data_IF_748979030321
#
_entry.id   IF_748979030321
#
_cell.length_a   1.000
_cell.length_b   1.000
_cell.length_c   1.000
_cell.angle_alpha   90.00
_cell.angle_beta   90.00
_cell.angle_gamma   90.00
#
_symmetry.space_group_name_H-M   'P 1'
#
loop_
_entity.id
_entity.type
_entity.pdbx_description
1 polymer ?
#
# COMPACT_ATOMS: atom_id res chain seq x y z
N UNK A 1 -53.71 -13.16 5.72
CA UNK A 1 -52.44 -12.18 6.59
C UNK A 1 -52.01 -12.13 5.01
N UNK A 2 -51.55 -10.75 4.61
CA UNK A 2 -50.58 -10.53 3.82
C UNK A 2 -50.25 -9.07 4.47
N UNK A 3 -49.14 -9.59 4.98
CA UNK A 3 -48.26 -7.93 4.91
C UNK A 3 -46.85 -8.75 4.56
N UNK A 4 -46.15 -8.25 3.45
CA UNK A 4 -44.69 -7.51 2.98
C UNK A 4 -45.10 -6.79 1.70
N UNK A 5 -45.41 -5.81 1.22
CA UNK A 5 -45.05 -5.39 -0.29
C UNK A 5 -43.55 -5.13 -0.78
N UNK A 6 -42.96 -5.85 -1.85
CA UNK A 6 -42.34 -5.62 -3.06
C UNK A 6 -40.96 -4.80 -2.37
N UNK A 7 -40.22 -4.81 -1.31
CA UNK A 7 -38.99 -5.18 -1.93
C UNK A 7 -38.45 -5.87 -2.80
N UNK A 8 -38.02 -5.34 -3.84
CA UNK A 8 -37.42 -6.51 -4.59
C UNK A 8 -36.31 -7.12 -4.08
N UNK A 9 -36.01 -8.68 -4.19
CA UNK A 9 -34.89 -9.01 -3.83
C UNK A 9 -33.52 -9.14 -4.62
N UNK A 10 -32.55 -8.61 -3.91
CA UNK A 10 -31.71 -8.28 -4.65
C UNK A 10 -31.03 -9.84 -5.52
N UNK A 11 -30.98 -9.32 -6.43
CA UNK A 11 -30.88 -10.34 -7.43
C UNK A 11 -29.10 -11.35 -6.92
N UNK A 12 -29.57 -12.20 -6.20
CA UNK A 12 -28.77 -12.82 -5.72
C UNK A 12 -26.97 -13.53 -6.73
N UNK A 13 -27.50 -13.52 -7.98
CA UNK A 13 -26.65 -13.86 -8.81
C UNK A 13 -25.65 -12.91 -9.26
N UNK A 14 -26.52 -11.27 -9.21
CA UNK A 14 -25.63 -10.25 -9.59
C UNK A 14 -25.03 -9.22 -8.62
N UNK A 15 -25.15 -9.94 -7.30
CA UNK A 15 -24.90 -9.65 -6.01
C UNK A 15 -23.51 -10.51 -5.68
N UNK A 16 -23.88 -11.88 -5.64
CA UNK A 16 -22.71 -12.80 -5.77
C UNK A 16 -21.34 -12.26 -7.19
N UNK A 17 -21.85 -12.30 -8.22
CA UNK A 17 -20.83 -11.69 -9.21
C UNK A 17 -19.70 -10.09 -8.73
N UNK A 18 -21.04 -9.44 -8.59
CA UNK A 18 -20.33 -7.99 -7.46
C UNK A 18 -18.90 -8.09 -6.42
N UNK A 19 -19.83 -8.81 -5.91
CA UNK A 19 -18.57 -9.56 -4.69
C UNK A 19 -17.50 -10.29 -5.18
N UNK A 20 -17.87 -10.84 -6.29
CA UNK A 20 -16.76 -11.73 -6.76
C UNK A 20 -15.31 -10.43 -7.41
N UNK A 21 -16.09 -9.92 -8.38
CA UNK A 21 -15.01 -8.89 -8.86
C UNK A 21 -14.57 -7.87 -7.52
N UNK A 22 -15.16 -7.28 -7.03
CA UNK A 22 -14.57 -6.53 -5.72
C UNK A 22 -13.85 -7.26 -5.17
N UNK A 23 -13.39 -8.52 -4.58
CA UNK A 23 -12.66 -9.23 -4.27
C UNK A 23 -11.25 -9.24 -5.02
N UNK A 24 -11.40 -9.63 -6.13
CA UNK A 24 -10.70 -9.74 -7.05
C UNK A 24 -10.06 -8.32 -7.63
N UNK A 25 -10.41 -7.08 -7.65
CA UNK A 25 -10.13 -5.90 -7.33
C UNK A 25 -9.84 -5.43 -6.29
N UNK A 26 -9.81 -6.21 -4.87
CA UNK A 26 -8.91 -6.36 -3.78
C UNK A 26 -7.66 -6.77 -3.68
N UNK A 27 -7.68 -7.90 -4.14
CA UNK A 27 -6.24 -8.93 -4.20
C UNK A 27 -5.29 -8.39 -5.06
N UNK A 28 -5.71 -7.66 -6.23
CA UNK A 28 -5.10 -6.68 -7.33
C UNK A 28 -4.53 -5.72 -6.72
N UNK A 29 -5.23 -5.14 -6.21
CA UNK A 29 -4.72 -3.85 -5.39
C UNK A 29 -3.71 -3.77 -3.81
N UNK A 30 -4.37 -4.83 -3.44
CA UNK A 30 -3.30 -5.46 -2.18
C UNK A 30 -1.82 -5.49 -2.85
N UNK A 31 -1.50 -6.38 -3.62
CA UNK A 31 -0.45 -6.89 -4.26
C UNK A 31 0.37 -5.60 -4.78
N UNK A 32 -0.33 -4.51 -5.63
CA UNK A 32 0.50 -3.85 -6.32
C UNK A 32 0.87 -2.65 -5.45
N UNK A 33 0.55 -2.63 -4.21
CA UNK A 33 0.17 -1.42 -2.93
C UNK A 33 1.81 -2.44 -2.58
N UNK A 34 1.21 -3.49 -1.95
CA UNK A 34 2.47 -4.25 -1.10
C UNK A 34 3.92 -4.47 -1.95
N UNK A 35 4.00 -4.34 -3.18
CA UNK A 35 5.09 -4.52 -3.95
C UNK A 35 5.61 -3.00 -3.92
N UNK A 36 5.26 -1.76 -3.64
CA UNK A 36 5.75 -0.38 -3.78
C UNK A 36 6.68 -0.52 -2.45
N UNK A 37 5.63 -1.03 -1.39
CA UNK A 37 5.96 -1.15 0.07
C UNK A 37 7.26 -1.71 0.16
N UNK A 38 7.67 -2.85 -0.60
CA UNK A 38 8.67 -3.33 -0.36
C UNK A 38 10.25 -3.06 -0.78
N UNK A 39 9.60 -2.29 -1.82
CA UNK A 39 10.64 -1.90 -3.00
C UNK A 39 10.96 -0.63 -2.12
N UNK A 40 10.54 0.51 -1.49
CA UNK A 40 10.57 1.07 -0.81
C UNK A 40 11.51 0.92 0.59
N UNK A 41 10.54 0.14 1.49
CA UNK A 41 11.23 -0.79 2.16
C UNK A 41 12.59 -1.11 1.97
N UNK A 42 13.11 -2.05 1.11
CA UNK A 42 14.34 -2.08 0.41
C UNK A 42 15.52 -0.90 0.57
N UNK A 43 15.07 -0.16 -0.26
CA UNK A 43 15.51 1.53 -0.24
C UNK A 43 16.00 1.57 1.03
N UNK A 44 15.25 2.36 2.34
CA UNK A 44 15.26 2.22 3.54
C UNK A 44 16.03 1.35 4.47
N UNK A 45 16.28 0.04 4.18
CA UNK A 45 17.58 -0.64 4.58
C UNK A 45 18.49 -0.86 3.93
N UNK A 46 18.94 -0.38 2.62
CA UNK A 46 20.04 0.51 2.16
C UNK A 46 20.51 1.69 2.49
N UNK A 47 19.77 2.74 3.04
CA UNK A 47 20.03 3.99 3.39
C UNK A 47 20.73 3.57 4.68
N UNK A 48 19.95 3.09 5.82
CA UNK A 48 20.78 2.76 7.20
C UNK A 48 22.01 1.95 6.92
N UNK A 49 21.92 0.95 6.12
CA UNK A 49 23.22 -0.07 5.66
C UNK A 49 24.22 1.14 5.39
N UNK A 50 23.78 1.87 4.25
CA UNK A 50 24.83 3.17 4.00
C UNK A 50 25.30 3.90 4.96
N UNK A 51 24.57 4.41 5.98
CA UNK A 51 24.86 5.22 7.32
C UNK A 51 25.33 4.71 7.90
N UNK A 52 25.45 3.73 8.32
CA UNK A 52 25.97 2.55 9.44
C UNK A 52 27.69 2.65 8.86
N UNK A 53 27.50 2.28 7.42
CA UNK A 53 28.94 1.21 7.09
C UNK A 53 29.88 3.28 6.92
N UNK A 54 29.05 4.34 6.52
CA UNK A 54 30.13 5.58 6.56
C UNK A 54 29.99 6.20 8.16
N UNK A 55 29.27 5.98 8.97
CA UNK A 55 29.74 6.01 10.43
C UNK A 55 31.03 5.77 11.11
N UNK A 56 30.96 3.88 10.59
CA UNK A 56 32.12 3.23 11.24
C UNK A 56 33.31 3.35 10.49
N UNK A 57 33.76 4.01 9.44
CA UNK A 57 34.52 4.63 8.86
C UNK A 57 34.96 5.84 9.14
N UNK A 58 33.99 6.67 9.47
CA UNK A 58 34.43 8.24 10.47
C UNK A 58 34.64 7.81 11.64
N UNK A 59 34.12 7.16 12.60
CA UNK A 59 34.74 6.86 13.93
C UNK A 59 36.60 5.98 13.56
N UNK A 60 36.64 5.23 12.44
CA UNK A 60 37.79 5.07 12.47
C UNK A 60 39.14 5.88 12.34
N UNK A 61 38.31 7.22 11.80
CA UNK A 61 39.30 7.85 10.88
C UNK A 61 39.78 7.68 9.80
N UNK A 62 39.23 6.80 9.09
CA UNK A 62 39.68 6.17 7.88
C UNK A 62 39.16 6.86 6.54
N UNK A 63 38.03 7.86 6.86
CA UNK A 63 37.37 8.27 5.38
C UNK A 63 38.22 9.40 4.72
N UNK A 64 38.77 8.88 3.66
CA UNK A 64 39.06 9.19 2.14
C UNK A 64 38.16 9.79 1.78
N UNK A 65 38.70 11.25 1.06
CA UNK A 65 37.72 11.50 0.26
C UNK A 65 36.78 11.11 -1.16
N UNK A 66 37.90 9.92 -1.72
CA UNK A 66 36.85 8.81 -2.42
C UNK A 66 35.54 8.13 -1.89
N UNK A 67 35.92 7.73 -0.48
CA UNK A 67 34.88 7.17 0.35
C UNK A 67 33.52 8.02 0.49
N UNK A 68 34.16 9.34 0.68
CA UNK A 68 32.73 10.33 0.77
C UNK A 68 31.89 10.53 -0.99
N UNK A 69 32.51 10.42 -1.83
CA UNK A 69 32.13 10.47 -3.20
C UNK A 69 31.26 9.20 -3.81
N UNK A 70 31.56 8.25 -2.88
CA UNK A 70 30.87 7.54 -3.47
C UNK A 70 29.70 6.82 -2.20
N UNK A 71 29.87 7.30 -1.25
CA UNK A 71 28.21 7.37 -0.01
C UNK A 71 27.32 8.50 -1.00
N UNK A 72 28.44 9.47 -1.14
CA UNK A 72 27.02 11.04 -1.83
C UNK A 72 26.47 10.35 -2.97
N UNK A 73 27.05 9.32 -4.04
CA UNK A 73 26.10 8.54 -5.66
C UNK A 73 25.70 7.68 -4.72
N UNK A 74 25.70 6.81 -3.64
CA UNK A 74 24.59 5.95 -3.26
C UNK A 74 23.67 6.73 -2.75
N UNK A 75 23.67 7.80 -2.05
CA UNK A 75 22.35 8.22 -1.11
C UNK A 75 21.77 9.40 -2.19
N UNK A 76 22.59 9.66 -3.22
CA UNK A 76 21.44 10.00 -4.09
C UNK A 76 20.77 9.59 -5.02
N UNK A 77 21.28 8.11 -5.71
CA UNK A 77 20.54 7.07 -6.10
C UNK A 77 19.21 6.45 -5.34
N UNK A 78 19.46 5.99 -3.95
CA UNK A 78 18.30 6.02 -2.73
C UNK A 78 17.94 7.19 -2.79
N UNK A 79 17.67 8.30 -2.81
CA UNK A 79 16.84 9.24 -2.56
C UNK A 79 16.27 9.08 -4.17
N UNK A 80 16.95 9.31 -5.03
CA UNK A 80 15.96 9.28 -6.23
C UNK A 80 15.11 8.33 -6.69
N UNK A 81 15.56 7.16 -5.93
CA UNK A 81 14.75 5.76 -6.06
C UNK A 81 13.60 5.97 -5.06
N UNK A 82 13.29 6.51 -3.77
CA UNK A 82 12.24 7.11 -2.74
C UNK A 82 11.30 7.97 -3.59
N UNK A 83 11.64 8.95 -4.49
CA UNK A 83 11.22 9.62 -4.97
C UNK A 83 10.21 9.57 -6.02
N UNK A 84 11.14 8.53 -7.33
CA UNK A 84 10.35 7.72 -8.39
C UNK A 84 9.16 6.65 -7.37
N UNK A 85 9.04 6.31 -6.20
CA UNK A 85 8.02 5.41 -5.92
C UNK A 85 6.86 6.62 -4.73
N UNK A 86 7.16 7.65 -5.03
CA UNK A 86 6.23 8.22 -3.90
C UNK A 86 4.62 8.05 -4.49
N UNK A 87 4.53 8.60 -6.04
CA UNK A 87 3.27 8.85 -6.97
C UNK A 87 3.03 7.43 -7.50
N UNK A 88 3.77 6.66 -7.83
CA UNK A 88 2.63 4.93 -8.02
C UNK A 88 2.63 4.60 -6.78
N UNK A 89 3.15 4.72 -5.59
CA UNK A 89 3.12 3.94 -4.15
C UNK A 89 1.37 4.70 -3.66
N UNK A 90 1.45 6.38 -3.93
CA UNK A 90 0.29 6.98 -3.73
C UNK A 90 -1.23 6.34 -4.61
N UNK A 91 -0.94 6.44 -5.73
CA UNK A 91 -2.00 5.60 -6.71
C UNK A 91 -2.02 4.36 -5.96
N UNK A 92 -1.20 3.52 -5.99
CA UNK A 92 -1.61 2.30 -5.37
C UNK A 92 -2.79 2.19 -3.85
N UNK A 93 -1.65 3.03 -3.22
CA UNK A 93 -2.87 3.37 -1.93
C UNK A 93 -4.51 3.42 -2.00
N UNK A 94 -4.37 4.31 -2.91
CA UNK A 94 -5.83 5.00 -3.22
C UNK A 94 -6.52 3.85 -4.32
N UNK A 95 -5.99 3.15 -5.12
CA UNK A 95 -6.86 2.20 -5.09
C UNK A 95 -6.55 1.03 -4.52
N UNK A 96 -6.18 0.84 -3.57
CA UNK A 96 -6.81 -0.22 -2.16
C UNK A 96 -8.17 0.39 -1.41
N UNK A 97 -7.86 1.74 -1.23
CA UNK A 97 -8.49 2.09 -0.37
C UNK A 97 -9.70 2.17 -1.05
N UNK A 98 -10.16 2.26 -2.01
CA UNK A 98 -10.91 2.16 -3.07
C UNK A 98 -11.71 0.89 -3.45
N UNK A 99 -11.01 -0.05 -3.19
CA UNK A 99 -11.33 -1.60 -3.23
C UNK A 99 -11.80 -1.84 -2.15
N UNK A 100 -11.08 -1.51 -0.85
CA UNK A 100 -11.63 -1.66 0.61
C UNK A 100 -13.11 -1.16 0.79
N UNK A 101 -13.39 0.04 0.00
CA UNK A 101 -14.71 0.64 -0.04
C UNK A 101 -15.99 0.11 -0.61
N UNK A 102 -15.22 -0.47 -2.05
CA UNK A 102 -16.35 -1.23 -2.50
C UNK A 102 -16.54 -2.76 -2.10
N UNK A 103 -15.40 -3.53 -1.34
CA UNK A 103 -15.83 -5.03 -0.53
C UNK A 103 -16.85 -4.30 0.49
N UNK A 104 -17.07 -3.41 1.14
CA UNK A 104 -17.84 -3.01 2.61
C UNK A 104 -18.67 -2.55 2.16
N UNK A 105 -19.08 -1.74 0.25
CA UNK A 105 -20.09 -1.78 0.24
C UNK A 105 -21.25 -2.58 -0.33
N UNK A 106 -20.20 -3.82 -1.12
CA UNK A 106 -21.19 -5.04 -0.99
C UNK A 106 -21.84 -6.09 -0.06
N UNK A 107 -20.87 -5.69 1.53
CA UNK A 107 -21.11 -6.45 2.23
C UNK A 107 -22.53 -6.04 2.66
N UNK A 108 -22.55 -4.05 2.68
CA UNK A 108 -23.51 -3.55 3.61
C UNK A 108 -24.64 -4.07 2.78
N UNK A 109 -24.85 -4.58 1.50
CA UNK A 109 -25.77 -4.19 0.17
C UNK A 109 -26.24 -5.48 0.75
N UNK A 110 -25.83 -6.86 1.16
CA UNK A 110 -26.04 -8.14 1.55
C UNK A 110 -26.68 -8.42 3.04
N UNK A 111 -26.54 -6.69 3.73
CA UNK A 111 -27.20 -6.74 4.56
C UNK A 111 -26.11 -6.94 5.89
N UNK A 112 -25.11 -7.44 5.61
CA UNK A 112 -23.65 -7.23 7.09
C UNK A 112 -23.68 -6.11 7.71
N UNK A 113 -24.06 -5.59 9.14
CA UNK A 113 -23.19 -4.62 9.59
C UNK A 113 -21.77 -4.59 9.78
N UNK A 114 -20.99 -3.63 9.51
CA UNK A 114 -20.03 -3.44 9.81
C UNK A 114 -19.53 -2.57 10.51
N UNK A 115 -18.26 -2.67 11.07
CA UNK A 115 -18.48 -1.75 12.66
C UNK A 115 -17.59 0.01 11.87
N UNK A 116 -18.13 0.70 12.38
CA UNK A 116 -17.83 1.93 11.90
C UNK A 116 -16.25 2.56 11.70
N UNK A 117 -15.91 3.61 10.81
CA UNK A 117 -14.35 3.43 10.17
C UNK A 117 -13.59 3.94 11.60
N UNK A 118 -12.28 2.77 12.12
CA UNK A 118 -11.32 3.00 12.66
C UNK A 118 -10.40 3.87 11.81
N UNK A 119 -10.44 4.50 10.64
CA UNK A 119 -9.69 4.97 9.76
C UNK A 119 -8.62 5.90 10.46
N UNK A 120 -7.79 6.00 11.29
CA UNK A 120 -6.93 7.12 12.01
C UNK A 120 -5.72 6.25 11.95
N UNK A 121 -5.53 5.14 12.02
CA UNK A 121 -4.46 4.29 11.88
C UNK A 121 -3.93 3.36 10.61
N UNK A 122 -3.61 4.27 9.62
CA UNK A 122 -2.87 4.05 8.81
C UNK A 122 -1.99 5.34 8.31
#
# INVERSE_FOLDING_TARGET
>A
MKWWPGRDMPNLRAMGDRARDALKAYEVAEAVYSEYRKERDALEVRYRSLIGRWWGEYEAGHLSPMDRYSVERELAAISTGIVELVQPMHHARVALEVAQQEIRAVLQAAGFALPPDDLTKL
#
